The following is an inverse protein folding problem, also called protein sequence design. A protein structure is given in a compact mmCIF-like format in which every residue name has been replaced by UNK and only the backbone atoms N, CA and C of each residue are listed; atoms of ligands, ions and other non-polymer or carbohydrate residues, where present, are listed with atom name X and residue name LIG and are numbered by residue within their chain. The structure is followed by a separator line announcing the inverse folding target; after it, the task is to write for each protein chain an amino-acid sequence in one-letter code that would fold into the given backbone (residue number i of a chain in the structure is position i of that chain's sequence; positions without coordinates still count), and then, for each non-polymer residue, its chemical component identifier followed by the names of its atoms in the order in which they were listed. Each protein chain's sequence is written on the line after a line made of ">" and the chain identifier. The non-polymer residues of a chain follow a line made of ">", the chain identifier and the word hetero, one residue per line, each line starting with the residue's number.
data_IF_282090016028
#
_entry.id   IF_282090016028
#
_cell.length_a   1.000
_cell.length_b   1.000
_cell.length_c   1.000
_cell.angle_alpha   90.00
_cell.angle_beta   90.00
_cell.angle_gamma   90.00
#
_symmetry.space_group_name_H-M   'P 1'
#
loop_
_entity.id
_entity.type
_entity.pdbx_description
1 polymer ?
#
# COMPACT_ATOMS: atom_id res chain seq x y z
N UNK A 1 -1.68 21.99 0.66
CA UNK A 1 -1.81 20.22 0.18
C UNK A 1 -0.91 19.64 -0.91
N UNK A 2 -1.03 20.10 -1.81
CA UNK A 2 0.12 19.26 -3.22
C UNK A 2 1.59 19.10 -2.71
N UNK A 3 2.00 19.66 -1.89
CA UNK A 3 3.35 19.19 -1.00
C UNK A 3 3.11 18.17 0.09
N UNK A 4 2.18 18.08 0.94
CA UNK A 4 2.04 17.08 1.45
C UNK A 4 1.83 16.13 0.69
N UNK A 5 1.01 15.43 -0.26
CA UNK A 5 0.59 14.84 -0.69
C UNK A 5 1.68 13.67 -1.36
N UNK A 6 3.04 14.95 -1.70
CA UNK A 6 3.98 14.82 -2.38
C UNK A 6 5.43 13.53 -1.51
N UNK A 7 5.08 14.71 -0.03
CA UNK A 7 6.40 14.17 0.88
C UNK A 7 5.39 12.56 1.40
N UNK A 8 4.13 12.45 1.67
CA UNK A 8 3.28 11.42 2.23
C UNK A 8 3.51 10.01 1.09
N UNK A 9 3.27 10.28 -0.02
CA UNK A 9 3.96 9.45 -0.73
C UNK A 9 5.60 8.91 -1.59
N UNK A 10 6.30 10.05 -0.92
CA UNK A 10 7.60 9.31 -0.72
C UNK A 10 7.55 8.68 0.00
N UNK A 11 7.10 8.81 1.51
CA UNK A 11 7.25 8.59 3.19
C UNK A 11 7.01 7.14 2.99
N UNK A 12 5.53 7.04 1.93
CA UNK A 12 4.96 5.66 1.69
C UNK A 12 6.02 4.80 1.16
N UNK A 13 6.34 4.91 -0.14
CA UNK A 13 7.89 3.94 -1.24
C UNK A 13 8.73 4.03 -0.25
N UNK A 14 9.42 4.84 0.50
CA UNK A 14 10.88 4.73 1.37
C UNK A 14 10.42 3.45 2.07
N UNK A 15 8.91 3.72 3.33
CA UNK A 15 8.92 2.73 4.26
C UNK A 15 8.78 1.23 3.84
N UNK A 16 8.28 1.07 2.27
CA UNK A 16 7.81 -0.16 1.84
C UNK A 16 9.46 -0.59 1.62
N UNK A 17 10.34 0.07 0.80
CA UNK A 17 11.72 -0.08 1.00
C UNK A 17 12.20 -0.79 1.90
N UNK A 18 12.33 0.17 3.02
CA UNK A 18 12.93 -0.04 4.51
C UNK A 18 12.67 -1.46 4.79
N UNK A 19 11.01 -1.57 4.89
CA UNK A 19 10.20 -3.09 5.22
C UNK A 19 11.28 -4.39 4.51
N UNK A 20 11.18 -3.86 3.00
CA UNK A 20 11.56 -4.79 2.36
C UNK A 20 13.36 -5.04 2.73
N UNK A 21 13.92 -4.52 2.70
CA UNK A 21 15.44 -4.13 3.48
C UNK A 21 15.61 -4.66 4.40
N UNK A 22 14.59 -4.60 5.76
CA UNK A 22 14.38 -5.18 6.97
C UNK A 22 14.54 -6.81 6.97
N UNK A 23 13.00 -6.92 5.95
CA UNK A 23 12.78 -7.96 5.51
C UNK A 23 14.05 -9.13 4.91
N UNK A 24 14.79 -8.66 4.27
CA UNK A 24 15.83 -9.19 3.76
C UNK A 24 17.08 -9.27 4.80
N UNK A 25 17.71 -8.57 6.06
CA UNK A 25 18.20 -8.39 6.88
C UNK A 25 17.60 -9.29 7.55
N UNK A 26 16.45 -9.98 8.11
CA UNK A 26 16.11 -10.54 9.00
C UNK A 26 16.45 -11.76 8.52
N UNK A 27 16.16 -12.63 7.67
CA UNK A 27 16.63 -13.75 6.83
C UNK A 27 18.23 -14.20 6.29
N UNK A 28 19.15 -13.48 6.93
CA UNK A 28 20.10 -13.36 6.81
C UNK A 28 20.52 -13.89 8.17
N UNK A 29 21.71 -15.29 8.11
CA UNK A 29 21.82 -15.67 9.31
C UNK A 29 22.61 -14.91 9.84
N UNK A 30 23.00 -14.56 11.46
CA UNK A 30 23.77 -13.78 11.94
C UNK A 30 23.53 -13.41 13.31
N UNK A 31 24.48 -13.32 14.43
CA UNK A 31 23.97 -12.17 15.59
C UNK A 31 23.90 -11.19 15.39
N UNK A 32 24.29 -10.42 14.17
CA UNK A 32 23.65 -9.09 14.26
C UNK A 32 22.75 -8.63 14.82
N UNK A 33 22.37 -7.70 16.05
CA UNK A 33 21.54 -7.06 17.03
C UNK A 33 20.10 -7.42 16.30
N UNK A 34 19.31 -8.60 16.79
CA UNK A 34 18.09 -8.86 16.31
C UNK A 34 17.38 -8.01 16.70
N UNK A 35 17.35 -7.34 17.57
CA UNK A 35 16.97 -6.37 18.68
C UNK A 35 16.23 -5.00 17.16
N UNK A 36 17.50 -4.44 16.70
CA UNK A 36 17.41 -3.38 15.72
C UNK A 36 16.88 -3.58 14.82
N UNK A 37 16.72 -4.90 14.12
CA UNK A 37 16.09 -5.30 12.65
C UNK A 37 14.83 -5.41 13.08
N UNK A 38 14.30 -6.32 14.35
CA UNK A 38 12.52 -6.14 14.67
C UNK A 38 12.43 -4.67 14.89
N UNK A 39 13.43 -3.81 15.58
CA UNK A 39 12.40 -2.35 15.63
C UNK A 39 12.54 -1.58 14.60
N UNK A 40 13.10 -1.56 13.27
CA UNK A 40 13.31 -0.88 12.41
C UNK A 40 12.13 -1.69 11.56
N UNK A 41 11.82 -2.65 11.54
CA UNK A 41 10.60 -3.48 10.60
C UNK A 41 9.40 -2.98 11.42
N UNK A 42 8.94 -2.58 12.32
CA UNK A 42 8.02 -2.28 13.68
C UNK A 42 7.75 -0.48 13.32
N UNK A 43 8.68 0.22 13.31
CA UNK A 43 8.83 1.20 13.20
C UNK A 43 8.36 1.55 11.62
N UNK A 44 8.89 0.94 10.52
CA UNK A 44 8.96 0.83 9.15
C UNK A 44 7.23 0.60 8.57
N UNK A 45 6.81 -0.71 9.13
CA UNK A 45 5.36 -1.00 9.11
C UNK A 45 4.69 -0.36 9.92
N UNK A 46 4.71 0.64 10.91
CA UNK A 46 3.83 1.51 11.39
C UNK A 46 3.88 2.88 10.72
N UNK A 47 4.74 2.74 9.91
CA UNK A 47 5.52 4.62 8.74
C UNK A 47 4.45 4.14 7.87
N UNK A 48 4.38 2.73 7.32
CA UNK A 48 3.62 2.77 6.12
C UNK A 48 1.98 2.40 6.19
N UNK A 49 1.45 1.86 7.32
CA UNK A 49 -0.05 2.18 7.42
C UNK A 49 -0.19 3.44 8.23
N UNK A 50 0.21 4.68 8.82
CA UNK A 50 0.12 5.99 9.09
C UNK A 50 0.19 6.61 7.92
N UNK A 51 1.31 6.40 6.62
CA UNK A 51 1.44 6.93 5.38
C UNK A 51 0.12 6.56 4.63
N UNK A 52 -0.29 5.77 5.04
CA UNK A 52 -1.48 4.71 4.00
C UNK A 52 -2.72 5.42 4.72
N UNK A 53 -2.93 5.30 5.97
CA UNK A 53 -4.69 6.05 6.43
C UNK A 53 -4.62 7.39 6.64
N UNK A 54 -3.05 8.08 5.95
CA UNK A 54 -2.91 9.45 5.98
C UNK A 54 -4.03 9.88 4.86
N UNK A 55 -3.32 9.66 3.89
CA UNK A 55 -3.60 9.34 2.17
C UNK A 55 -4.90 9.22 1.85
N UNK A 56 -5.94 8.39 3.08
CA UNK A 56 -7.30 8.07 3.38
C UNK A 56 -8.08 9.14 4.14
N UNK A 57 -7.11 9.87 4.94
CA UNK A 57 -7.86 11.13 5.64
C UNK A 57 -7.99 11.95 4.69
N UNK A 58 -7.07 12.52 4.18
CA UNK A 58 -7.02 13.56 3.21
C UNK A 58 -8.24 13.29 2.45
N UNK A 59 -8.64 12.21 2.09
CA UNK A 59 -9.88 12.22 1.22
C UNK A 59 -11.11 12.08 1.45
N UNK A 60 -11.04 11.83 2.87
CA UNK A 60 -12.53 12.19 4.20
C UNK A 60 -12.56 13.66 4.11
N UNK A 61 -11.71 13.95 4.51
CA UNK A 61 -11.28 15.81 4.59
C UNK A 61 -12.33 16.48 3.33
N UNK A 62 -11.61 15.91 2.10
CA UNK A 62 -11.95 16.08 1.06
C UNK A 62 -13.62 15.93 0.77
N UNK A 63 -14.41 15.45 1.41
CA UNK A 63 -15.78 14.53 0.97
C UNK A 63 -16.43 15.97 2.16
N UNK A 64 -15.87 16.08 2.88
CA UNK A 64 -16.33 16.51 4.33
C UNK A 64 -16.25 18.27 3.80
N UNK A 65 -15.48 18.82 3.10
CA UNK A 65 -15.45 19.72 2.58
C UNK A 65 -14.79 20.73 3.63
N UNK A 66 -13.53 19.90 4.19
CA UNK A 66 -12.65 20.42 5.58
C UNK A 66 -13.69 20.75 6.69
N UNK A 67 -14.95 20.36 7.39
CA UNK A 67 -15.23 20.74 8.73
C UNK A 67 -14.65 20.60 9.68
N UNK A 68 -14.52 21.42 10.48
CA UNK A 68 -13.23 21.60 11.47
C UNK A 68 -13.85 20.38 12.47
N UNK A 69 -15.36 19.87 12.76
CA UNK A 69 -15.33 18.76 14.00
C UNK A 69 -14.57 17.34 13.64
N UNK A 70 -14.93 17.46 12.17
CA UNK A 70 -14.65 15.87 11.69
C UNK A 70 -13.21 15.94 11.33
N UNK A 71 -12.69 16.88 11.24
CA UNK A 71 -10.99 17.05 10.49
C UNK A 71 -10.48 16.54 12.22
N UNK A 72 -10.96 17.29 12.85
CA UNK A 72 -10.32 17.27 14.78
C UNK A 72 -10.75 15.90 15.51
N UNK A 73 -11.70 15.18 14.78
CA UNK A 73 -12.06 13.72 15.34
C UNK A 73 -10.52 12.80 14.55
N UNK A 74 -10.31 13.06 13.38
CA UNK A 74 -9.23 12.42 12.40
C UNK A 74 -7.91 12.83 12.97
N UNK A 75 -7.95 14.16 13.89
CA UNK A 75 -6.58 14.37 14.13
C UNK A 75 -5.99 13.40 15.50
N UNK A 76 -7.46 13.79 16.38
CA UNK A 76 -7.17 13.10 17.64
C UNK A 76 -7.37 11.53 17.69
N UNK A 77 -7.68 10.89 16.98
CA UNK A 77 -8.06 9.33 16.82
C UNK A 77 -6.07 8.98 15.91
N UNK A 78 -5.39 9.65 15.57
CA UNK A 78 -4.73 9.88 14.94
C UNK A 78 -3.38 9.93 15.45
N UNK A 79 -3.49 10.94 16.30
CA UNK A 79 -2.64 11.78 17.69
C UNK A 79 -2.23 10.31 19.08
N UNK A 80 -3.70 9.46 19.15
CA UNK A 80 -3.85 8.58 19.80
C UNK A 80 -3.44 7.19 19.45
N UNK A 81 -3.39 6.86 18.11
CA UNK A 81 -2.77 5.38 17.58
C UNK A 81 -1.19 5.78 17.21
N UNK A 82 -0.68 7.22 17.08
CA UNK A 82 0.68 7.30 17.12
C UNK A 82 1.53 7.42 18.44
N UNK A 83 0.28 7.56 19.57
CA UNK A 83 1.26 7.65 21.05
C UNK A 83 0.82 6.21 21.27
N UNK A 84 -0.14 5.43 21.02
CA UNK A 84 -0.29 3.93 21.47
C UNK A 84 1.26 3.47 20.57
N UNK A 85 1.54 3.25 19.46
CA UNK A 85 2.69 2.50 18.51
C UNK A 85 3.98 3.02 19.23
N UNK A 86 4.06 4.68 19.24
CA UNK A 86 5.18 4.73 20.04
C UNK A 86 5.47 3.90 21.47
N UNK A 87 4.49 4.37 22.32
CA UNK A 87 4.79 3.85 23.52
C UNK A 87 5.09 1.58 23.57
N UNK A 88 4.49 1.48 22.19
CA UNK A 88 4.61 -0.01 22.36
C UNK A 88 5.99 -0.59 21.65
N UNK A 89 6.68 0.63 20.72
CA UNK A 89 7.86 0.46 19.86
C UNK A 89 9.27 0.70 20.92
N UNK A 90 8.92 1.06 22.23
CA UNK A 90 9.61 1.46 23.16
C UNK A 90 9.81 -0.04 24.34
N UNK A 91 8.63 -0.49 24.60
CA UNK A 91 7.89 -1.34 25.14
C UNK A 91 8.64 -2.47 24.72
N UNK A 92 8.79 -2.73 23.36
CA UNK A 92 9.72 -4.36 22.57
C UNK A 92 10.57 -4.80 22.77
N UNK A 93 11.13 -5.74 23.47
CA UNK A 93 11.91 -6.39 23.76
C UNK A 93 11.91 -7.66 22.54
N UNK A 94 13.15 -7.89 22.21
CA UNK A 94 13.83 -9.02 21.28
C UNK A 94 14.14 -10.14 22.23
N UNK A 95 14.12 -11.23 22.00
CA UNK A 95 14.65 -12.48 22.56
C UNK A 95 15.17 -13.17 21.58
N UNK A 96 16.99 -13.54 20.75
CA UNK A 96 17.10 -14.70 20.41
C UNK A 96 16.50 -15.94 20.61
N UNK A 97 16.08 -16.22 19.60
CA UNK A 97 16.03 -18.23 19.97
C UNK A 97 17.26 -19.18 19.15
N UNK A 98 18.16 -19.66 19.98
CA UNK A 98 18.56 -20.31 19.80
C UNK A 98 18.74 -21.51 18.77
N UNK A 99 17.16 -21.84 18.89
CA UNK A 99 16.73 -23.47 18.50
C UNK A 99 16.29 -23.13 17.12
N UNK A 100 15.58 -21.96 16.62
CA UNK A 100 15.18 -21.45 15.46
C UNK A 100 16.15 -20.72 14.43
N UNK A 101 17.34 -20.31 15.28
CA UNK A 101 17.91 -19.45 14.90
C UNK A 101 17.29 -18.09 14.00
N UNK A 102 16.39 -17.89 14.82
CA UNK A 102 15.37 -16.55 14.23
C UNK A 102 15.44 -15.49 15.50
N UNK A 103 14.77 -14.47 14.93
CA UNK A 103 14.82 -13.57 16.12
C UNK A 103 12.70 -13.68 16.67
N UNK A 104 12.68 -13.88 17.87
CA UNK A 104 11.49 -14.10 17.99
C UNK A 104 10.97 -13.08 18.99
N UNK A 105 9.87 -12.50 19.04
CA UNK A 105 8.72 -11.40 19.76
C UNK A 105 8.51 -11.98 20.91
N UNK A 106 9.03 -11.63 22.20
CA UNK A 106 8.90 -11.79 23.14
C UNK A 106 8.06 -11.23 23.98
N UNK A 107 7.19 -10.19 23.22
CA UNK A 107 5.45 -9.44 23.82
C UNK A 107 4.75 -9.58 22.91
N UNK A 108 4.26 -10.68 22.05
CA UNK A 108 2.75 -10.56 21.17
C UNK A 108 2.18 -10.04 21.82
N UNK A 109 1.81 -10.10 22.90
CA UNK A 109 0.51 -10.35 23.75
C UNK A 109 0.02 -8.45 23.90
N UNK A 110 0.97 -7.91 24.27
CA UNK A 110 1.01 -6.13 24.37
C UNK A 110 0.04 -5.79 22.62
N UNK A 111 0.70 -6.22 21.96
CA UNK A 111 0.84 -5.73 20.26
C UNK A 111 -0.27 -5.97 19.91
N UNK A 112 -1.33 -6.23 20.56
CA UNK A 112 -3.20 -6.65 20.44
C UNK A 112 -4.36 -5.24 20.55
N UNK A 113 -3.55 -4.35 21.64
CA UNK A 113 -3.71 -3.35 21.97
C UNK A 113 -3.87 -1.94 20.81
N UNK A 114 -2.43 -1.83 20.00
CA UNK A 114 -2.29 -1.10 18.55
C UNK A 114 -2.81 -1.45 17.37
N UNK A 115 -2.69 -2.71 17.41
CA UNK A 115 -3.10 -3.47 16.24
C UNK A 115 -5.11 -3.33 16.53
N UNK A 116 -5.79 -3.39 17.70
CA UNK A 116 -6.91 -3.27 17.21
C UNK A 116 -7.61 -1.63 17.47
N UNK A 117 -6.96 -0.75 18.16
CA UNK A 117 -6.63 0.41 17.97
C UNK A 117 -6.63 1.20 16.69
N UNK A 118 -5.63 0.76 15.84
CA UNK A 118 -5.23 0.83 14.07
C UNK A 118 -7.00 0.34 13.31
N UNK A 119 -7.37 -0.70 13.49
CA UNK A 119 -8.54 -1.68 12.68
C UNK A 119 -9.89 -0.74 12.87
N UNK A 120 -10.07 -0.31 14.44
CA UNK A 120 -10.76 0.74 15.20
C UNK A 120 -10.76 1.73 14.34
N UNK A 121 -9.31 2.31 13.89
CA UNK A 121 -9.43 3.91 13.16
C UNK A 121 -9.70 3.49 11.69
N UNK A 122 -9.34 2.28 11.31
CA UNK A 122 -9.53 2.54 9.78
C UNK A 122 -11.23 2.08 9.76
N UNK A 123 -11.79 1.34 10.31
CA UNK A 123 -13.20 1.06 10.45
C UNK A 123 -14.07 2.45 10.59
N UNK A 124 -13.38 3.24 11.35
CA UNK A 124 -13.76 4.81 12.13
C UNK A 124 -13.34 5.39 10.31
N UNK A 125 -12.54 5.80 9.57
CA UNK A 125 -12.04 6.45 8.68
C UNK A 125 -12.90 6.01 7.12
N UNK A 126 -13.27 4.51 7.37
CA UNK A 126 -14.07 3.89 6.31
C UNK A 126 -15.34 4.50 6.25
N UNK A 127 -16.11 4.15 7.50
CA UNK A 127 -17.13 4.97 8.14
C UNK A 127 -17.54 6.31 7.75
N UNK A 128 -16.73 7.12 8.16
CA UNK A 128 -16.97 8.35 8.14
C UNK A 128 -17.12 8.63 6.45
N UNK A 129 -16.03 8.05 5.55
CA UNK A 129 -16.15 7.96 3.91
C UNK A 129 -17.25 7.57 3.91
N UNK A 130 -18.11 6.40 4.19
CA UNK A 130 -19.35 5.92 3.66
C UNK A 130 -20.58 6.78 4.04
N UNK A 131 -20.16 7.37 5.10
CA UNK A 131 -21.68 8.55 5.88
C UNK A 131 -21.17 9.83 4.75
N UNK A 132 -20.19 9.94 4.65
CA UNK A 132 -19.89 11.48 3.88
C UNK A 132 -20.70 10.82 2.48
N UNK A 133 -20.13 9.71 1.75
CA UNK A 133 -20.63 9.78 0.87
C UNK A 133 -22.46 9.51 0.88
N UNK A 134 -22.49 8.64 1.43
CA UNK A 134 -24.28 8.68 1.72
C UNK A 134 -24.55 9.74 1.46
N UNK A 135 -24.45 10.87 2.12
CA UNK A 135 -25.08 12.17 2.99
C UNK A 135 -25.28 12.88 1.33
N UNK A 136 -24.00 13.33 0.19
CA UNK A 136 -23.91 14.02 -0.27
C UNK A 136 -24.93 13.08 -2.14
N UNK A 137 -25.01 11.98 -1.81
CA UNK A 137 -25.40 11.37 -2.47
C UNK A 137 -27.10 11.64 -3.19
N UNK A 138 -27.59 12.39 -1.90
CA UNK A 138 -29.04 12.78 -1.95
C UNK A 138 -28.82 14.30 -2.61
N UNK A 139 -27.90 14.52 -3.02
CA UNK A 139 -27.76 15.96 -3.60
C UNK A 139 -27.30 15.69 -4.95
N UNK A 140 -26.39 15.27 -5.40
CA UNK A 140 -25.42 14.83 -6.61
C UNK A 140 -25.64 13.64 -7.43
N UNK A 141 -26.61 13.59 -8.11
CA UNK A 141 -26.62 12.66 -8.54
C UNK A 141 -26.11 12.88 -10.42
N UNK A 142 -25.32 13.82 -10.63
CA UNK A 142 -24.98 13.76 -11.69
C UNK A 142 -23.16 14.08 -12.14
N UNK A 143 -22.26 13.89 -10.80
CA UNK A 143 -20.80 13.75 -10.86
C UNK A 143 -20.27 12.35 -11.16
N UNK A 144 -20.03 12.12 -12.19
CA UNK A 144 -19.01 11.05 -12.75
C UNK A 144 -18.24 10.65 -12.17
N UNK A 145 -17.41 12.16 -11.80
CA UNK A 145 -16.24 11.91 -10.75
C UNK A 145 -16.37 11.26 -9.33
N UNK A 146 -17.19 11.25 -9.02
CA UNK A 146 -17.71 9.95 -7.55
C UNK A 146 -17.90 8.81 -8.06
N UNK A 147 -18.36 8.43 -9.08
CA UNK A 147 -18.18 6.90 -8.93
C UNK A 147 -16.56 6.27 -9.53
N UNK A 148 -15.92 7.22 -10.03
CA UNK A 148 -14.51 6.36 -10.36
C UNK A 148 -13.94 6.57 -8.91
N UNK A 149 -14.25 7.80 -8.30
CA UNK A 149 -13.58 7.55 -6.46
C UNK A 149 -14.03 6.54 -5.68
N UNK A 150 -15.24 6.58 -6.07
CA UNK A 150 -15.72 5.04 -5.13
C UNK A 150 -15.40 4.12 -5.63
N UNK A 151 -15.30 3.58 -7.14
CA UNK A 151 -15.19 2.20 -7.67
C UNK A 151 -13.52 1.81 -7.02
N UNK A 152 -12.49 3.05 -6.70
CA UNK A 152 -11.18 2.70 -7.01
C UNK A 152 -10.62 2.93 -5.35
N UNK A 153 -11.47 4.36 -4.89
CA UNK A 153 -11.06 4.46 -3.74
C UNK A 153 -11.45 3.59 -2.65
N UNK A 154 -12.93 3.26 -2.92
CA UNK A 154 -13.71 2.27 -1.59
C UNK A 154 -13.02 0.70 -1.65
N UNK A 155 -13.23 0.55 -3.05
CA UNK A 155 -12.56 -0.79 -2.82
C UNK A 155 -11.88 -1.70 -2.52
N UNK A 156 -10.74 -0.69 -2.22
CA UNK A 156 -8.96 -0.92 -1.91
C UNK A 156 -9.33 -0.85 -0.28
N UNK A 157 -9.78 -0.26 0.15
CA UNK A 157 -10.33 0.28 1.17
C UNK A 157 -11.17 -0.70 2.08
N UNK A 158 -12.10 -1.10 1.56
CA UNK A 158 -12.72 -2.12 2.13
C UNK A 158 -11.95 -3.62 2.06
N UNK A 159 -10.86 -3.78 0.76
CA UNK A 159 -10.55 -5.35 0.53
C UNK A 159 -8.98 -4.73 2.10
N UNK A 160 -8.95 -3.66 2.55
CA UNK A 160 -7.73 -3.93 3.35
C UNK A 160 -8.48 -4.04 4.40
N UNK A 161 -9.37 -2.89 5.15
CA UNK A 161 -10.41 -4.32 6.31
C UNK A 161 -10.66 -5.25 6.33
N UNK A 162 -10.79 -6.25 4.84
CA UNK A 162 -10.64 -7.38 5.10
C UNK A 162 -9.85 -8.00 5.24
N UNK A 163 -8.74 -7.49 5.21
CA UNK A 163 -7.24 -8.26 5.18
C UNK A 163 -7.04 -8.25 6.32
N UNK A 164 -7.63 -6.99 7.10
CA UNK A 164 -6.83 -6.77 8.81
C UNK A 164 -7.70 -7.24 9.48
N UNK A 165 -9.37 -7.86 9.60
CA UNK A 165 -9.57 -8.36 10.49
C UNK A 165 -9.31 -9.90 10.63
N UNK A 166 -8.93 -10.54 9.83
CA UNK A 166 -8.27 -11.97 10.18
C UNK A 166 -6.72 -11.84 10.29
N UNK A 167 -6.28 -11.20 10.12
CA UNK A 167 -5.28 -10.38 11.44
C UNK A 167 -5.27 -10.02 12.68
N UNK A 168 -6.43 -9.39 12.92
CA UNK A 168 -6.37 -9.02 14.42
C UNK A 168 -7.32 -10.29 15.13
N UNK A 169 -7.98 -11.06 14.36
CA UNK A 169 -8.50 -12.02 14.86
C UNK A 169 -7.44 -12.83 15.32
N UNK A 170 -6.40 -13.79 14.62
CA UNK A 170 -5.25 -14.67 14.67
C UNK A 170 -4.47 -13.93 15.66
N UNK A 171 -4.23 -12.63 15.94
CA UNK A 171 -3.19 -11.82 16.78
C UNK A 171 -4.04 -11.98 18.39
N UNK A 172 -5.05 -12.05 18.30
CA UNK A 172 -6.26 -12.07 19.66
C UNK A 172 -6.41 -12.92 20.27
N UNK A 173 -6.06 -14.47 19.20
CA UNK A 173 -6.36 -16.03 19.60
C UNK A 173 -4.82 -16.64 19.99
N UNK A 174 -4.01 -15.81 19.81
CA UNK A 174 -2.38 -16.60 19.85
C UNK A 174 -1.85 -17.36 19.64
N UNK A 175 -2.51 -18.01 18.46
CA UNK A 175 -2.07 -19.84 18.14
C UNK A 175 -0.98 -19.37 17.54
N UNK A 176 -0.04 -18.76 17.13
CA UNK A 176 1.17 -18.90 16.64
C UNK A 176 1.57 -17.72 16.40
N UNK A 177 3.18 -17.13 16.86
CA UNK A 177 3.84 -16.04 16.50
C UNK A 177 4.09 -15.61 15.12
N UNK A 178 4.32 -17.02 14.53
CA UNK A 178 4.92 -17.49 13.11
C UNK A 178 3.79 -17.05 12.24
N UNK A 179 2.79 -17.51 12.58
CA UNK A 179 1.30 -17.35 11.57
C UNK A 179 1.24 -15.81 11.49
N UNK A 180 1.34 -15.01 12.71
CA UNK A 180 0.87 -13.57 12.71
C UNK A 180 1.68 -13.12 11.55
N UNK A 181 3.13 -13.15 11.85
CA UNK A 181 3.90 -12.69 11.08
C UNK A 181 4.08 -12.64 9.68
N UNK A 182 3.76 -14.17 9.22
CA UNK A 182 3.34 -14.58 7.85
C UNK A 182 2.17 -13.28 7.07
N UNK A 183 0.83 -13.26 8.31
CA UNK A 183 -0.07 -12.21 8.05
C UNK A 183 -0.11 -11.04 7.65
N UNK A 184 0.79 -10.68 8.68
CA UNK A 184 1.19 -8.82 8.91
C UNK A 184 1.40 -8.42 7.33
N UNK A 185 2.90 -9.24 6.79
CA UNK A 185 3.26 -8.84 5.71
C UNK A 185 2.54 -8.64 4.59
N UNK A 186 0.94 -9.75 4.17
CA UNK A 186 0.91 -9.07 2.83
C UNK A 186 -0.33 -7.56 2.98
N UNK A 187 -0.87 -7.88 4.48
CA UNK A 187 -1.63 -6.83 4.76
C UNK A 187 -0.46 -5.42 4.13
N UNK A 188 0.20 -5.12 4.60
CA UNK A 188 1.47 -4.11 4.37
C UNK A 188 1.67 -3.65 2.81
N UNK A 189 1.66 -4.67 2.04
CA UNK A 189 1.84 -5.10 0.40
C UNK A 189 0.78 -4.28 -0.28
N UNK A 190 -0.95 -4.80 0.65
CA UNK A 190 -1.70 -4.19 -0.06
C UNK A 190 -2.10 -2.74 0.04
N UNK A 191 -1.71 -2.66 1.15
CA UNK A 191 -2.03 -0.88 1.50
C UNK A 191 -1.20 -0.52 0.77
N UNK A 192 -0.30 -0.42 0.48
CA UNK A 192 0.68 0.17 -0.53
C UNK A 192 0.63 0.48 -1.41
N UNK A 193 0.21 -0.65 -2.17
CA UNK A 193 -0.22 -0.64 -3.65
C UNK A 193 -1.60 -0.27 -4.13
N UNK A 194 -2.70 -0.41 -2.76
CA UNK A 194 -3.64 0.60 -2.58
C UNK A 194 -3.99 1.87 -2.57
N UNK A 195 -2.39 2.41 -1.63
CA UNK A 195 -1.82 3.63 -1.74
C UNK A 195 -1.35 4.46 -2.70
N UNK A 196 -0.26 3.58 -3.81
CA UNK A 196 0.46 3.75 -4.72
C UNK A 196 -0.98 4.30 -5.81
N UNK A 197 -1.77 3.24 -6.21
CA UNK A 197 -2.97 3.18 -7.28
C UNK A 197 -3.73 4.33 -6.56
N UNK A 198 -4.06 4.91 -5.73
CA UNK A 198 -5.08 5.67 -5.45
C UNK A 198 -4.23 7.09 -5.52
N UNK A 199 -2.69 7.42 -4.89
CA UNK A 199 -2.03 8.46 -5.89
C UNK A 199 -1.96 8.46 -7.41
N UNK A 200 -1.86 8.06 -8.06
CA UNK A 200 -1.39 8.16 -9.09
C UNK A 200 -2.65 8.31 -9.91
N UNK A 201 -4.50 7.67 -9.49
CA UNK A 201 -5.45 8.26 -9.84
C UNK A 201 -6.02 9.78 -9.92
N UNK A 202 -5.23 10.20 -8.84
CA UNK A 202 -5.52 11.55 -8.57
C UNK A 202 -4.74 12.51 -9.31
N UNK A 203 -3.53 12.15 -9.63
CA UNK A 203 -2.30 12.92 -10.27
C UNK A 203 -2.88 13.18 -11.94
N UNK A 204 -3.25 11.70 -12.45
CA UNK A 204 -4.02 11.87 -13.64
C UNK A 204 -4.92 12.97 -13.87
N UNK A 205 -6.11 12.95 -12.87
CA UNK A 205 -6.88 13.98 -12.84
C UNK A 205 -6.54 15.58 -13.17
N UNK A 206 -5.72 15.71 -12.53
CA UNK A 206 -5.25 17.06 -11.83
C UNK A 206 -3.65 17.49 -13.48
N UNK A 207 -3.85 16.21 -14.09
CA UNK A 207 -2.71 16.62 -15.35
C UNK A 207 -3.56 17.02 -16.69
N UNK A 208 -5.25 16.74 -16.56
CA UNK A 208 -6.07 16.81 -17.49
C UNK A 208 -6.87 18.45 -17.99
N UNK A 209 -6.28 19.20 -17.17
CA UNK A 209 -6.98 20.52 -17.49
C UNK A 209 -6.50 21.72 -18.66
N UNK A 210 -5.31 20.76 -18.99
CA UNK A 210 -4.56 21.93 -20.10
C UNK A 210 -4.84 21.99 -21.52
N UNK A 211 -4.78 20.59 -22.04
CA UNK A 211 -5.07 20.33 -23.82
C UNK A 211 -5.60 19.04 -23.64
N UNK A 212 -6.70 19.31 -24.66
CA UNK A 212 -7.30 18.43 -25.70
C UNK A 212 -7.49 16.69 -25.10
N UNK A 213 -7.84 16.52 -23.91
CA UNK A 213 -8.18 15.00 -23.98
C UNK A 213 -9.38 14.72 -24.43
N UNK A 214 -9.23 14.59 -25.64
CA UNK A 214 -10.16 14.06 -26.80
C UNK A 214 -9.41 13.03 -27.24
N UNK A 215 -8.98 11.91 -26.37
CA UNK A 215 -8.50 10.72 -27.55
C UNK A 215 -8.16 9.14 -27.01
N UNK A 216 -8.37 9.18 -25.42
CA UNK A 216 -8.30 7.85 -24.79
C UNK A 216 -9.52 7.18 -24.01
N UNK A 217 -10.19 6.89 -25.09
CA UNK A 217 -11.61 6.01 -24.97
C UNK A 217 -11.99 5.74 -26.28
N UNK A 218 -10.78 5.08 -27.22
CA UNK A 218 -10.90 4.85 -28.80
C UNK A 218 -10.52 3.39 -27.76
N UNK A 219 -11.39 2.67 -27.40
CA UNK A 219 -10.90 1.06 -26.61
C UNK A 219 -12.38 0.32 -27.83
N UNK A 220 -11.76 0.25 -28.81
CA UNK A 220 -12.51 -0.82 -29.63
C UNK A 220 -14.34 -0.91 -29.68
N UNK A 221 -14.55 0.39 -30.50
CA UNK A 221 -15.88 -0.55 -30.92
C UNK A 221 -15.37 -0.48 -32.28
N UNK A 222 -15.28 -2.31 -32.34
CA UNK A 222 -14.81 -3.00 -33.56
C UNK A 222 -16.35 -2.61 -34.93
N UNK A 223 -15.58 -1.60 -35.42
CA UNK A 223 -16.33 -1.50 -36.77
C UNK A 223 -16.31 -2.30 -37.45
N UNK A 224 -17.54 -3.27 -37.71
CA UNK A 224 -17.86 -4.15 -38.40
C UNK A 224 -17.64 -3.46 -39.60
N UNK A 225 -17.17 -3.57 -40.47
CA UNK A 225 -16.46 -3.20 -42.14
C UNK A 225 -17.50 -3.36 -42.47
N UNK A 226 -18.85 -2.79 -42.61
CA UNK A 226 -20.01 -2.87 -43.78
C UNK A 226 -19.56 -2.52 -45.24
N UNK A 227 -18.84 -2.93 -46.08
CA UNK A 227 -18.19 -3.06 -47.50
C UNK A 227 -19.17 -1.91 -47.78
N UNK A 228 -18.53 -1.01 -48.66
CA UNK A 228 -19.36 0.39 -49.08
C UNK A 228 -19.90 -0.64 -50.91
N UNK A 229 -20.55 -0.48 -51.41
CA UNK A 229 -21.10 -0.22 -52.84
C UNK A 229 -19.66 0.63 -53.71
N UNK A 230 -19.44 -0.19 -54.98
CA UNK A 230 -18.67 0.29 -55.68
C UNK A 230 -19.34 1.68 -56.11
N UNK A 231 -18.68 3.04 -56.50
CA UNK A 231 -19.59 4.33 -56.98
C UNK A 231 -18.25 4.74 -57.56
N UNK A 232 -18.48 5.08 -58.61
CA UNK A 232 -17.89 5.34 -60.14
C UNK A 232 -18.19 6.86 -60.27
N UNK A 233 -17.76 7.83 -59.87
CA UNK A 233 -17.50 9.46 -60.74
C UNK A 233 -16.07 10.08 -60.25
N UNK A 234 -15.89 11.23 -61.56
CA UNK A 234 -15.34 11.87 -62.50
C UNK A 234 -14.85 12.92 -61.48
N UNK A 235 -13.13 13.04 -61.65
CA UNK A 235 -12.71 13.94 -61.77
C UNK A 235 -13.21 15.25 -62.21
N UNK A 236 -13.27 16.61 -61.27
CA UNK A 236 -12.91 17.57 -62.16
C UNK A 236 -11.58 18.55 -61.13
N UNK A 237 -10.57 19.03 -61.69
CA UNK A 237 -9.84 19.85 -60.54
C UNK A 237 -9.70 21.45 -60.37
N UNK A 238 -8.94 21.44 -59.36
CA UNK A 238 -7.96 22.95 -60.03
C UNK A 238 -8.40 24.24 -58.84
N UNK A 239 -7.09 24.71 -58.07
CA UNK A 239 -6.75 26.13 -57.68
C UNK A 239 -6.89 26.82 -56.62
N UNK A 240 -6.17 26.68 -55.24
CA UNK A 240 -4.39 27.39 -55.20
C UNK A 240 -4.85 28.45 -54.77
N UNK A 241 -3.93 28.28 -53.70
CA UNK A 241 -3.00 29.70 -53.61
C UNK A 241 -2.51 29.86 -51.50
N UNK A 242 -1.47 29.21 -51.20
CA UNK A 242 0.05 30.12 -50.80
C UNK A 242 -0.05 30.73 -49.55
N UNK A 243 1.34 30.67 -49.27
CA UNK A 243 1.58 31.81 -48.16
C UNK A 243 1.57 31.36 -46.89
N UNK A 244 2.56 30.45 -46.06
CA UNK A 244 4.16 30.87 -46.20
C UNK A 244 4.09 31.01 -44.08
N UNK A 245 5.24 30.33 -43.89
CA UNK A 245 6.51 31.50 -42.97
C UNK A 245 5.66 31.02 -41.18
N UNK A 246 6.94 30.03 -40.94
CA UNK A 246 8.14 29.86 -40.19
C UNK A 246 7.88 30.37 -38.38
N UNK A 247 8.57 29.88 -37.43
CA UNK A 247 9.77 28.80 -37.36
C UNK A 247 9.84 29.02 -35.54
N UNK A 248 9.87 27.36 -35.04
CA UNK A 248 10.26 27.41 -34.00
C UNK A 248 10.75 25.82 -33.58
N UNK A 249 11.71 25.08 -34.00
CA UNK A 249 12.92 25.26 -33.49
C UNK A 249 13.26 23.80 -32.53
N UNK A 250 13.57 22.66 -33.25
CA UNK A 250 14.20 21.75 -32.42
C UNK A 250 14.80 21.71 -30.45
N UNK A 251 14.20 20.48 -30.49
CA UNK A 251 14.85 20.04 -29.22
C UNK A 251 14.58 18.38 -29.15
N UNK A 252 15.37 17.84 -29.94
CA UNK A 252 15.59 16.15 -29.59
C UNK A 252 16.17 15.97 -27.88
N UNK A 253 15.87 14.79 -27.30
CA UNK A 253 16.68 14.15 -27.25
C UNK A 253 16.47 12.65 -27.43
N UNK A 254 16.69 11.75 -28.60
CA UNK A 254 17.70 10.77 -28.26
C UNK A 254 17.33 9.62 -26.82
N UNK A 255 16.28 8.49 -26.93
CA UNK A 255 16.65 7.36 -27.20
C UNK A 255 17.26 6.60 -26.38
N UNK A 256 17.02 5.92 -25.36
CA UNK A 256 17.31 4.80 -24.23
C UNK A 256 16.43 3.62 -23.90
N UNK A 257 15.81 2.95 -24.70
CA UNK A 257 15.51 1.63 -24.59
C UNK A 257 16.36 1.09 -23.65
N UNK A 258 15.98 0.42 -22.48
CA UNK A 258 16.43 -0.95 -22.53
C UNK A 258 15.35 -1.76 -21.15
N UNK A 259 15.13 -2.86 -22.19
CA UNK A 259 14.21 -3.93 -21.26
C UNK A 259 15.16 -4.65 -20.36
N UNK A 260 14.88 -5.05 -19.01
CA UNK A 260 15.44 -5.86 -18.19
C UNK A 260 14.11 -6.71 -18.12
N UNK A 261 13.72 -7.60 -18.68
CA UNK A 261 13.41 -8.96 -18.38
C UNK A 261 13.79 -9.47 -16.73
N UNK A 262 12.79 -9.64 -16.35
CA UNK A 262 13.03 -10.56 -15.21
C UNK A 262 12.77 -12.25 -15.72
N UNK A 263 13.86 -12.42 -16.08
CA UNK A 263 14.21 -13.98 -15.64
C UNK A 263 13.59 -14.74 -14.94
N UNK A 264 12.46 -15.16 -14.99
CA UNK A 264 11.80 -16.58 -14.02
C UNK A 264 12.91 -17.15 -13.78
N UNK A 265 13.42 -17.08 -12.71
CA UNK A 265 14.88 -18.07 -11.95
C UNK A 265 13.96 -19.45 -11.85
N UNK A 266 14.54 -20.44 -12.72
CA UNK A 266 13.93 -21.52 -12.02
C UNK A 266 14.08 -22.16 -10.53
N UNK A 267 12.88 -22.99 -10.11
CA UNK A 267 12.79 -23.41 -8.98
C UNK A 267 13.52 -25.23 -9.15
N UNK A 268 14.69 -24.99 -8.77
CA UNK A 268 15.66 -26.28 -8.87
C UNK A 268 16.49 -26.59 -7.73
N UNK A 269 16.38 -26.13 -6.98
CA UNK A 269 17.62 -26.32 -5.88
C UNK A 269 17.34 -26.48 -4.56
N UNK A 270 16.87 -27.51 -4.17
CA UNK A 270 16.43 -28.20 -2.77
C UNK A 270 17.69 -28.88 -2.33
N UNK A 271 18.52 -28.65 -1.63
CA UNK A 271 19.37 -29.45 -0.94
C UNK A 271 18.28 -30.24 0.53
N UNK A 272 18.21 -30.77 0.28
CA UNK A 272 17.99 -31.84 1.36
C UNK A 272 19.03 -32.00 2.42
N UNK A 273 18.79 -31.44 3.06
CA UNK A 273 20.02 -31.69 4.83
C UNK A 273 19.05 -31.08 5.91
N UNK A 274 18.29 -31.85 6.03
CA UNK A 274 17.71 -31.92 7.76
C UNK A 274 18.84 -33.11 8.72
N UNK A 275 19.85 -32.55 9.31
CA UNK A 275 20.20 -33.72 10.46
C UNK A 275 18.96 -33.89 11.88
N UNK A 276 18.90 -34.73 11.62
CA UNK A 276 17.55 -35.93 12.74
C UNK A 276 18.31 -35.16 14.10
N UNK A 277 17.46 -34.51 14.67
CA UNK A 277 17.76 -34.06 16.01
C UNK A 277 17.35 -35.06 17.14
N UNK A 278 18.27 -36.34 16.96
CA UNK A 278 17.37 -37.59 18.23
C UNK A 278 19.09 -37.18 19.10
N UNK A 279 18.90 -36.16 19.98
CA UNK A 279 19.41 -36.36 21.39
C UNK A 279 19.62 -35.59 22.36
N UNK A 280 18.17 -35.27 22.65
CA UNK A 280 18.41 -34.14 23.98
C UNK A 280 18.21 -34.86 25.32
N UNK A 281 19.04 -35.28 26.07
CA UNK A 281 18.94 -36.37 27.15
C UNK A 281 18.45 -34.94 28.23
N UNK A 282 17.18 -35.48 29.41
CA UNK A 282 16.85 -34.88 30.15
C UNK A 282 18.05 -34.49 31.40
N UNK A 283 18.41 -33.40 31.77
CA UNK A 283 19.52 -33.13 32.87
C UNK A 283 18.50 -33.28 33.88
N UNK A 284 18.57 -34.01 34.58
CA UNK A 284 17.47 -33.92 35.50
C UNK A 284 18.52 -33.17 37.06
N UNK A 285 18.39 -31.65 37.37
CA UNK A 285 18.86 -31.00 38.06
C UNK A 285 18.20 -31.64 39.22
N UNK A 286 18.92 -32.31 40.78
CA UNK A 286 18.52 -32.93 41.66
C UNK A 286 18.75 -31.42 42.70
N UNK A 287 17.34 -31.37 42.91
CA UNK A 287 17.19 -29.75 43.74
C UNK A 287 17.37 -30.98 45.15
N UNK A 288 18.70 -30.49 45.94
CA UNK A 288 18.90 -30.72 47.06
C UNK A 288 18.54 -29.77 48.23
N UNK A 289 17.40 -30.01 49.36
CA UNK A 289 17.17 -29.22 50.17
C UNK A 289 18.30 -28.77 50.98
N UNK A 290 18.79 -27.71 51.53
CA UNK A 290 19.48 -27.61 52.94
C UNK A 290 18.33 -27.00 53.89
N UNK A 291 18.47 -27.48 55.09
CA UNK A 291 17.93 -27.26 56.15
C UNK A 291 18.24 -26.16 56.89
#
# INVERSE_FOLDING_TARGET
>A
MAHIAKWTYLGCRISVLILALSIIAAALPGERSCLIVIKFLTVSDSLGVVAASTLLSIRVGAVWKWEKKVVAVIMTMWLTIFALVLYFSIEVGSVYDQTLQQCTFSALHRGIVPAIATLVGDLLLLALLFFGLQSKWRYARQFTLWQMLWNQGLLYLFLAAVIELPVVVMLSLDINAVLNSVLLTPEVFVLGIGATRMYRSLNSTNRGGGSNAEHFTNGTSLKTERSPPVQLQATLPERSKVGSRLASANLEPIVRSTPSEVALTDPALIPDAYPSLNGARPLLAEHRPQG
#
